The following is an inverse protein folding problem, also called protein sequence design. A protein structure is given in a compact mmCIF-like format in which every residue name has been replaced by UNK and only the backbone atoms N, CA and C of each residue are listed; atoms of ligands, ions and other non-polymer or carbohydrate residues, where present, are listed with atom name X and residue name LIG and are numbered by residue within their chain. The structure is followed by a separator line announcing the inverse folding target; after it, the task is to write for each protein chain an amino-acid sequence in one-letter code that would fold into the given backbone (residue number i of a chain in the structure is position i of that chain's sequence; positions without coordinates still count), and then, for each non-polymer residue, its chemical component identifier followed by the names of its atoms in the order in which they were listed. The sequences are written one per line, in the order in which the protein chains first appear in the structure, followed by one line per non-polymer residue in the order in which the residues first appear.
data_IF_789033041669
#
_entry.id   IF_789033041669
#
_cell.length_a   1.000
_cell.length_b   1.000
_cell.length_c   1.000
_cell.angle_alpha   90.00
_cell.angle_beta   90.00
_cell.angle_gamma   90.00
#
_symmetry.space_group_name_H-M   'P 1'
#
loop_
_entity.id
_entity.type
_entity.pdbx_description
1 polymer ?
#
# COMPACT_ATOMS: atom_id res chain seq x y z
N UNK A 1 -11.52 -39.04 -47.25
CA UNK A 1 -11.29 -38.21 -47.89
C UNK A 1 -11.70 -37.12 -46.59
N UNK A 2 -12.92 -37.59 -46.10
CA UNK A 2 -13.52 -37.04 -44.74
C UNK A 2 -12.48 -37.07 -43.45
N UNK A 3 -11.55 -37.79 -43.15
CA UNK A 3 -10.67 -37.49 -42.01
C UNK A 3 -9.45 -36.76 -41.92
N UNK A 4 -9.09 -36.26 -43.09
CA UNK A 4 -8.15 -35.13 -42.84
C UNK A 4 -8.95 -34.07 -42.80
N UNK A 5 -10.15 -33.38 -42.99
CA UNK A 5 -10.37 -32.12 -42.16
C UNK A 5 -10.71 -32.13 -41.16
N UNK A 6 -11.29 -33.10 -40.29
CA UNK A 6 -11.54 -33.45 -38.87
C UNK A 6 -10.04 -33.29 -37.86
N UNK A 7 -9.03 -33.60 -38.21
CA UNK A 7 -7.63 -33.57 -37.64
C UNK A 7 -7.60 -31.72 -37.81
N UNK A 8 -7.44 -31.34 -39.23
CA UNK A 8 -7.05 -29.82 -39.40
C UNK A 8 -7.72 -28.93 -38.45
N UNK A 9 -9.23 -29.15 -38.41
CA UNK A 9 -9.93 -28.34 -37.71
C UNK A 9 -9.79 -28.51 -36.15
N UNK A 10 -9.76 -29.66 -35.35
CA UNK A 10 -9.00 -29.86 -34.14
C UNK A 10 -7.97 -29.15 -34.20
N UNK A 11 -6.49 -29.71 -34.79
CA UNK A 11 -5.52 -28.27 -34.58
C UNK A 11 -5.69 -27.23 -34.91
N UNK A 12 -6.53 -26.75 -35.38
CA UNK A 12 -6.83 -24.95 -35.09
C UNK A 12 -7.15 -24.51 -34.26
N UNK A 13 -8.44 -25.69 -33.45
CA UNK A 13 -8.48 -25.45 -32.28
C UNK A 13 -8.20 -24.95 -31.07
N UNK A 14 -6.98 -26.21 -31.05
CA UNK A 14 -6.04 -26.25 -29.77
C UNK A 14 -5.23 -25.25 -30.28
N UNK A 15 -4.68 -24.48 -31.41
CA UNK A 15 -3.52 -23.41 -31.48
C UNK A 15 -4.36 -22.30 -31.23
N UNK A 16 -5.95 -22.26 -31.47
CA UNK A 16 -6.51 -20.85 -30.94
C UNK A 16 -6.39 -21.07 -29.24
N UNK A 17 -7.35 -22.50 -28.79
CA UNK A 17 -7.07 -22.26 -27.56
C UNK A 17 -5.46 -22.08 -26.10
N UNK A 18 -4.48 -22.45 -27.14
CA UNK A 18 -3.20 -22.09 -26.54
C UNK A 18 -3.16 -20.83 -26.66
N UNK A 19 -2.93 -20.05 -27.95
CA UNK A 19 -2.88 -18.72 -27.99
C UNK A 19 -3.99 -17.73 -27.16
N UNK A 20 -5.09 -18.18 -26.74
CA UNK A 20 -5.56 -17.64 -25.77
C UNK A 20 -5.43 -17.88 -24.12
N UNK A 21 -5.13 -18.45 -24.37
CA UNK A 21 -4.12 -18.78 -22.67
C UNK A 21 -3.09 -18.37 -22.46
N UNK A 22 -2.56 -17.99 -23.53
CA UNK A 22 -0.76 -17.43 -23.45
C UNK A 22 -1.05 -16.04 -23.43
N UNK A 23 -1.74 -15.63 -24.31
CA UNK A 23 -2.90 -14.05 -23.81
C UNK A 23 -2.66 -13.70 -22.46
N UNK A 24 -3.82 -14.72 -22.21
CA UNK A 24 -4.54 -14.18 -20.74
C UNK A 24 -3.03 -14.52 -19.47
N UNK A 25 -2.37 -15.36 -19.44
CA UNK A 25 -1.29 -15.35 -18.57
C UNK A 25 -0.48 -14.22 -18.90
N UNK A 26 -0.09 -13.92 -20.10
CA UNK A 26 0.82 -12.36 -20.44
C UNK A 26 -0.45 -10.92 -19.59
N UNK A 27 -1.10 -10.83 -19.65
CA UNK A 27 -1.92 -10.15 -19.47
C UNK A 27 -2.13 -9.75 -18.28
N UNK A 28 -2.41 -11.22 -17.60
CA UNK A 28 -1.97 -11.38 -15.80
C UNK A 28 -1.26 -10.79 -15.32
N UNK A 29 0.07 -11.57 -15.92
CA UNK A 29 1.56 -10.88 -15.43
C UNK A 29 1.89 -9.88 -15.70
N UNK A 30 1.13 -9.00 -16.91
CA UNK A 30 1.53 -7.65 -16.47
C UNK A 30 0.87 -6.43 -16.06
N UNK A 31 0.07 -7.43 -15.67
CA UNK A 31 -1.21 -6.43 -14.81
C UNK A 31 -0.60 -6.40 -13.07
N UNK A 32 -0.35 -7.56 -12.98
CA UNK A 32 0.66 -7.79 -11.71
C UNK A 32 1.83 -7.24 -11.28
N UNK A 33 2.30 -7.00 -12.48
CA UNK A 33 3.62 -6.05 -12.92
C UNK A 33 3.41 -4.73 -12.42
N UNK A 34 2.39 -4.46 -13.04
CA UNK A 34 2.29 -2.78 -13.01
C UNK A 34 1.48 -2.49 -11.72
N UNK A 35 0.70 -3.01 -10.64
CA UNK A 35 0.15 -2.92 -9.43
C UNK A 35 1.13 -3.34 -8.16
N UNK A 36 2.40 -3.92 -8.54
CA UNK A 36 3.56 -3.64 -7.64
C UNK A 36 4.43 -2.79 -7.76
N UNK A 37 4.55 -2.36 -9.12
CA UNK A 37 5.23 -0.86 -9.52
C UNK A 37 4.87 -0.01 -8.24
N UNK A 38 3.68 0.34 -8.35
CA UNK A 38 2.49 1.12 -7.80
C UNK A 38 2.95 1.25 -6.20
N UNK A 39 2.92 -0.16 -5.81
CA UNK A 39 3.01 -0.21 -4.41
C UNK A 39 4.41 0.02 -4.12
N UNK A 40 5.03 -0.29 -4.82
CA UNK A 40 6.91 0.18 -4.74
C UNK A 40 7.49 1.05 -4.53
N UNK A 41 6.18 2.32 -4.95
CA UNK A 41 6.90 3.66 -5.03
C UNK A 41 6.15 4.54 -4.23
N UNK A 42 5.43 4.03 -2.92
CA UNK A 42 4.66 4.39 -2.21
C UNK A 42 4.71 4.21 -0.61
N UNK A 43 4.95 4.86 -0.01
CA UNK A 43 4.49 4.59 1.67
C UNK A 43 3.47 5.40 2.36
N UNK A 44 2.79 4.15 2.90
CA UNK A 44 1.18 4.71 3.76
C UNK A 44 1.50 5.23 4.92
N UNK A 45 1.20 6.31 5.23
CA UNK A 45 0.95 6.63 6.82
C UNK A 45 -0.60 5.95 7.22
N UNK A 46 -0.33 5.03 8.42
CA UNK A 46 -1.60 4.70 9.13
C UNK A 46 -1.83 4.33 10.63
N UNK A 47 -2.37 5.49 10.67
CA UNK A 47 -2.26 6.00 12.43
C UNK A 47 -3.82 5.29 12.31
N UNK A 48 -3.84 4.68 13.47
CA UNK A 48 -4.50 3.28 14.60
C UNK A 48 -5.25 4.01 15.53
N UNK A 49 -6.21 4.45 15.70
CA UNK A 49 -7.11 5.10 17.31
C UNK A 49 -7.07 4.08 18.03
N UNK A 50 -6.65 4.41 19.37
CA UNK A 50 -7.09 3.70 20.64
C UNK A 50 -8.64 3.21 20.50
N UNK A 51 -9.62 3.71 20.30
CA UNK A 51 -11.09 3.03 19.57
C UNK A 51 -11.67 3.57 18.65
N UNK A 52 -13.28 3.27 18.36
CA UNK A 52 -13.98 3.80 17.60
C UNK A 52 -14.72 5.44 17.95
N UNK A 53 -14.42 5.77 18.98
CA UNK A 53 -14.83 6.59 19.86
C UNK A 53 -14.44 7.87 19.38
N UNK A 54 -15.92 8.87 19.18
CA UNK A 54 -15.22 10.23 18.49
C UNK A 54 -14.04 11.01 18.64
N UNK A 55 -13.98 10.80 19.84
CA UNK A 55 -12.78 11.72 20.32
C UNK A 55 -11.32 10.67 20.08
N UNK A 56 -11.18 9.75 20.17
CA UNK A 56 -10.53 8.87 19.22
C UNK A 56 -9.48 9.18 17.93
N UNK A 57 -11.11 9.46 17.30
CA UNK A 57 -11.09 9.66 15.97
C UNK A 57 -10.23 10.64 16.24
N UNK A 58 -10.84 11.76 16.72
CA UNK A 58 -10.46 13.26 16.90
C UNK A 58 -8.86 13.45 16.91
N UNK A 59 -8.80 12.95 17.70
CA UNK A 59 -6.97 12.63 17.99
C UNK A 59 -6.15 11.91 17.08
N UNK A 60 -6.96 10.75 16.88
CA UNK A 60 -5.90 10.07 15.34
C UNK A 60 -5.55 11.26 14.25
N UNK A 61 -6.78 11.78 13.69
CA UNK A 61 -6.42 13.26 12.81
C UNK A 61 -5.54 14.10 13.41
N UNK A 62 -5.94 14.46 14.43
CA UNK A 62 -3.98 15.47 14.91
C UNK A 62 -2.74 14.93 14.81
N UNK A 63 -2.79 13.48 15.80
CA UNK A 63 -1.49 12.86 15.68
C UNK A 63 -0.80 12.31 13.91
N UNK A 64 -1.85 12.01 12.82
CA UNK A 64 -1.40 12.19 11.93
C UNK A 64 -1.02 13.47 11.12
N UNK A 65 -1.65 14.65 11.39
CA UNK A 65 -1.31 15.77 11.44
C UNK A 65 0.03 16.01 11.67
N UNK A 66 0.42 16.06 12.76
CA UNK A 66 1.72 16.26 13.64
C UNK A 66 3.06 15.65 12.80
N UNK A 67 2.89 13.78 12.89
CA UNK A 67 3.83 13.14 12.16
C UNK A 67 4.09 13.84 10.81
N UNK A 68 2.92 14.13 10.16
CA UNK A 68 2.74 14.43 8.69
C UNK A 68 3.81 15.95 8.28
N UNK A 69 3.38 17.06 9.60
CA UNK A 69 4.32 18.26 9.55
C UNK A 69 5.91 17.74 9.99
N UNK A 70 6.25 16.80 11.14
CA UNK A 70 7.55 16.06 10.73
C UNK A 70 8.23 15.74 10.35
N UNK A 71 7.90 14.92 9.03
CA UNK A 71 8.07 14.13 8.14
C UNK A 71 8.39 15.31 6.68
N UNK A 72 7.69 16.21 6.91
CA UNK A 72 7.34 16.59 5.27
C UNK A 72 8.68 17.42 4.84
N UNK A 73 9.30 18.23 5.70
CA UNK A 73 11.08 18.52 5.38
C UNK A 73 12.20 17.98 5.20
N UNK A 74 12.06 16.49 6.29
CA UNK A 74 13.11 15.24 5.80
C UNK A 74 12.44 14.33 4.92
N UNK A 75 11.63 14.31 4.23
CA UNK A 75 11.19 13.93 2.87
C UNK A 75 11.64 14.27 2.00
N UNK A 76 11.68 16.10 2.23
CA UNK A 76 11.71 17.11 0.62
C UNK A 76 13.02 16.49 -0.31
N UNK A 77 14.21 15.87 0.57
CA UNK A 77 15.28 15.56 -0.45
C UNK A 77 15.31 13.81 -0.30
N UNK A 78 13.83 13.36 -0.81
CA UNK A 78 13.72 11.95 -1.16
C UNK A 78 14.03 11.83 -2.44
N UNK A 79 14.33 10.92 -2.92
CA UNK A 79 14.75 11.01 -4.79
C UNK A 79 13.62 9.85 -4.98
N UNK A 80 12.99 8.53 -3.85
CA UNK A 80 12.39 7.51 -4.46
C UNK A 80 12.15 7.05 -3.14
N UNK A 81 11.25 6.24 -2.95
CA UNK A 81 10.89 4.84 -1.75
C UNK A 81 11.35 4.68 -1.54
N UNK A 82 12.53 3.89 -1.56
CA UNK A 82 13.51 3.21 -0.62
C UNK A 82 14.32 4.49 0.20
N UNK A 83 14.88 5.47 -0.51
CA UNK A 83 15.36 6.97 0.44
C UNK A 83 14.32 7.74 1.20
N UNK A 84 13.28 7.64 1.22
CA UNK A 84 11.84 7.65 2.06
C UNK A 84 12.16 7.15 3.04
N UNK A 85 11.96 5.36 2.91
CA UNK A 85 11.90 4.99 3.70
C UNK A 85 13.35 4.25 5.23
N UNK A 86 13.97 4.73 4.00
CA UNK A 86 15.93 4.76 4.94
C UNK A 86 15.01 6.49 6.18
N UNK A 87 15.00 7.22 5.31
CA UNK A 87 15.16 8.51 6.36
C UNK A 87 13.83 8.50 7.41
N UNK A 88 12.94 7.56 7.02
CA UNK A 88 11.57 7.23 8.01
C UNK A 88 12.10 6.02 9.13
N UNK A 89 12.81 5.29 8.61
CA UNK A 89 13.26 4.55 9.51
C UNK A 89 15.00 5.10 10.60
N UNK A 90 15.26 5.96 10.28
CA UNK A 90 16.14 6.73 10.85
C UNK A 90 15.24 7.56 12.02
N UNK A 91 14.05 8.04 11.46
CA UNK A 91 13.80 8.93 12.19
C UNK A 91 12.48 8.56 13.27
N UNK A 92 12.40 7.21 13.53
CA UNK A 92 11.30 6.70 14.22
C UNK A 92 11.30 7.16 15.42
N UNK A 93 12.04 7.56 16.11
CA UNK A 93 12.23 7.97 17.32
C UNK A 93 11.58 9.79 17.56
N UNK A 94 11.70 10.46 16.36
CA UNK A 94 11.17 11.70 15.80
C UNK A 94 9.90 11.31 15.69
N UNK A 95 9.30 10.86 15.22
CA UNK A 95 8.06 10.44 14.62
C UNK A 95 7.62 9.90 15.52
N UNK A 96 7.86 9.64 16.67
CA UNK A 96 7.23 8.52 18.14
C UNK A 96 6.83 10.11 19.01
N UNK A 97 8.02 10.87 18.91
CA UNK A 97 7.73 12.15 19.88
C UNK A 97 6.49 12.81 19.15
N UNK A 98 6.76 13.43 17.76
CA UNK A 98 5.54 14.29 17.22
C UNK A 98 3.66 13.60 17.48
N UNK A 99 4.18 11.96 17.54
CA UNK A 99 3.13 11.49 17.53
C UNK A 99 2.34 12.01 18.93
N UNK A 100 3.93 11.46 20.04
CA UNK A 100 3.01 11.80 21.97
C UNK A 100 2.31 13.09 21.71
N UNK A 101 3.17 13.79 21.41
CA UNK A 101 2.64 15.45 21.55
C UNK A 101 1.59 15.82 21.02
N UNK A 102 0.75 15.41 20.20
CA UNK A 102 -0.75 15.60 19.73
C UNK A 102 -1.72 14.07 20.09
N UNK A 103 -0.70 13.16 20.72
CA UNK A 103 -1.62 11.96 21.73
C UNK A 103 -2.47 11.88 22.55
N UNK A 104 -2.61 13.50 23.67
CA UNK A 104 -3.51 13.17 24.22
C UNK A 104 -2.96 12.66 25.81
N UNK A 105 -1.67 12.39 26.05
CA UNK A 105 -1.02 11.16 27.23
C UNK A 105 -1.56 9.88 26.33
N UNK A 106 -1.89 9.46 25.32
CA UNK A 106 -2.18 7.54 24.91
C UNK A 106 -0.46 7.37 24.73
N UNK A 107 -0.31 6.26 25.11
CA UNK A 107 0.69 5.29 24.63
C UNK A 107 1.22 5.26 22.63
N UNK A 108 2.14 5.90 22.54
CA UNK A 108 2.66 5.50 21.10
C UNK A 108 3.40 4.28 21.08
N UNK A 109 3.26 3.53 19.36
CA UNK A 109 3.94 2.61 19.08
C UNK A 109 4.06 2.76 17.84
N UNK A 110 5.20 3.11 17.11
CA UNK A 110 5.34 3.52 15.85
C UNK A 110 6.06 2.05 15.40
N UNK A 111 6.05 1.47 14.07
CA UNK A 111 6.80 0.25 13.19
C UNK A 111 6.38 0.56 11.58
N UNK A 112 7.46 0.59 11.16
CA UNK A 112 7.56 0.31 9.88
C UNK A 112 8.02 -0.97 9.21
N UNK A 113 6.90 -1.19 8.00
CA UNK A 113 7.02 -2.70 7.68
C UNK A 113 5.89 -2.82 6.14
N UNK A 114 5.67 -3.98 5.73
CA UNK A 114 5.19 -4.06 4.65
C UNK A 114 3.39 -4.40 5.49
N UNK A 115 2.26 -3.68 4.85
CA UNK A 115 1.13 -4.09 5.43
C UNK A 115 0.31 -4.23 3.77
N UNK A 116 -0.81 -5.15 4.44
CA UNK A 116 -2.19 -5.64 2.86
C UNK A 116 -2.73 -4.59 3.04
N UNK A 117 -3.44 -3.70 2.02
CA UNK A 117 -4.23 -2.62 2.13
C UNK A 117 -5.03 -3.31 1.27
N UNK A 118 -6.73 -2.70 1.39
CA UNK A 118 -7.70 -3.43 0.10
C UNK A 118 -7.75 -1.44 -0.75
N UNK A 119 -8.36 -1.62 -1.88
CA UNK A 119 -8.63 -0.83 -3.13
C UNK A 119 -8.69 0.02 -2.11
N UNK A 120 -8.53 1.39 -2.22
CA UNK A 120 -8.49 2.99 -1.71
C UNK A 120 -9.07 4.15 -2.85
N UNK A 121 -10.25 4.87 -2.87
CA UNK A 121 -10.81 5.89 -3.96
C UNK A 121 -10.64 6.67 -2.76
N UNK A 122 -9.75 7.45 -3.53
CA UNK A 122 -9.30 9.23 -3.22
C UNK A 122 -9.55 10.12 -3.85
N UNK A 123 -10.18 11.04 -3.11
CA UNK A 123 -10.22 12.64 -4.63
C UNK A 123 -9.56 12.65 -5.52
N UNK A 124 -9.57 12.33 -7.23
CA UNK A 124 -9.09 12.55 -7.71
C UNK A 124 -8.07 11.16 -8.58
N UNK A 125 -8.11 9.82 -7.28
CA UNK A 125 -7.09 8.93 -7.59
C UNK A 125 -7.49 7.64 -6.89
N UNK A 126 -7.02 6.61 -7.80
CA UNK A 126 -7.44 5.62 -6.53
C UNK A 126 -5.99 4.69 -6.25
N UNK A 127 -5.92 3.90 -5.15
CA UNK A 127 -4.85 3.01 -4.52
C UNK A 127 -5.30 1.94 -4.80
N UNK A 128 -4.64 1.20 -5.74
CA UNK A 128 -5.13 -0.46 -5.65
C UNK A 128 -4.71 -1.63 -4.67
N UNK A 129 -5.65 -2.09 -4.69
CA UNK A 129 -5.40 -3.18 -3.67
C UNK A 129 -4.20 -3.71 -3.24
N UNK A 130 -3.44 -4.17 -2.62
CA UNK A 130 -1.81 -4.82 -2.97
C UNK A 130 -1.23 -4.51 -1.20
N UNK A 131 -0.11 -5.13 -1.16
CA UNK A 131 1.35 -5.11 -0.11
C UNK A 131 1.90 -3.41 -0.49
N UNK A 132 1.52 -2.69 0.75
CA UNK A 132 2.61 -1.13 0.45
C UNK A 132 3.61 -1.33 1.79
N UNK A 133 4.55 -0.73 1.63
CA UNK A 133 5.37 -0.13 2.58
C UNK A 133 4.30 0.82 3.43
N UNK A 134 4.19 -0.08 4.83
CA UNK A 134 3.75 1.06 5.95
C UNK A 134 4.10 1.61 7.14
N UNK A 135 4.20 2.94 7.18
CA UNK A 135 4.54 3.61 8.42
C UNK A 135 3.10 3.74 9.53
N UNK A 136 3.27 2.48 10.48
CA UNK A 136 1.96 2.71 11.78
C UNK A 136 2.16 3.47 12.65
N UNK A 137 1.77 3.94 13.20
CA UNK A 137 1.48 5.07 14.34
C UNK A 137 0.00 4.58 15.27
N UNK A 138 0.67 3.51 16.05
CA UNK A 138 -0.46 2.66 16.65
C UNK A 138 -1.19 3.89 18.28
N UNK A 139 -1.79 4.15 18.42
CA UNK A 139 -2.56 5.07 19.56
C UNK A 139 -3.35 4.15 20.69
N UNK A 140 -2.74 4.00 22.33
CA UNK A 140 -2.97 3.04 23.16
C UNK A 140 -2.93 1.47 22.70
N UNK A 141 -4.03 0.74 22.75
CA UNK A 141 -4.32 -0.58 22.50
C UNK A 141 -4.01 -0.87 20.89
N UNK A 142 -4.91 0.41 20.33
CA UNK A 142 -4.86 0.16 18.57
C UNK A 142 -6.28 -0.69 18.14
N UNK A 143 -7.79 -0.13 19.00
CA UNK A 143 -9.07 -0.93 18.78
C UNK A 143 -9.36 -0.33 17.61
N UNK A 144 -8.93 1.08 17.23
CA UNK A 144 -9.73 1.89 16.23
C UNK A 144 -9.46 2.52 14.68
#
# INVERSE_FOLDING_TARGET
MFSYNKERSLRIWELAALLALSISLCAGAWAEARQSSISSRLIRLHVIAASDETQEQEIKLRVRDAVLEYLAPRLDGATDAEAARELIAANTDGIAKAAESAAEGRTVRVTLGRERYPTRRYDGFALPAGEYESLRVILGEGEG
#
